data_IF_799792415645
#
_entry.id   IF_799792415645
#
_cell.length_a   1.000
_cell.length_b   1.000
_cell.length_c   1.000
_cell.angle_alpha   90.00
_cell.angle_beta   90.00
_cell.angle_gamma   90.00
#
_symmetry.space_group_name_H-M   'P 1'
#
loop_
_entity.id
_entity.type
_entity.pdbx_description
1 polymer ?
#
# COMPACT_ATOMS: atom_id res chain seq x y z
N UNK A 1 -25.13 8.08 -22.75
CA UNK A 1 -26.49 8.97 -22.67
C UNK A 1 -27.42 7.99 -21.07
N UNK A 2 -26.59 7.40 -20.62
CA UNK A 2 -27.08 6.66 -19.97
C UNK A 2 -27.64 7.40 -18.16
N UNK A 3 -26.45 8.53 -17.87
CA UNK A 3 -27.04 9.03 -16.90
C UNK A 3 -28.53 9.76 -16.42
N UNK A 4 -29.28 9.71 -17.57
CA UNK A 4 -30.66 9.87 -17.14
C UNK A 4 -31.55 8.75 -17.43
N UNK A 5 -31.34 7.59 -17.88
CA UNK A 5 -31.65 6.60 -18.13
C UNK A 5 -32.53 5.80 -16.75
N UNK A 6 -31.85 5.44 -15.63
CA UNK A 6 -32.23 4.99 -14.52
C UNK A 6 -33.30 5.51 -13.95
N UNK A 7 -33.79 7.15 -13.99
CA UNK A 7 -33.90 7.85 -13.71
C UNK A 7 -35.39 8.16 -14.38
N UNK A 8 -34.75 7.87 -15.67
CA UNK A 8 -36.39 7.84 -16.07
C UNK A 8 -37.07 6.73 -16.46
N UNK A 9 -36.49 5.61 -16.64
CA UNK A 9 -37.00 4.10 -16.21
C UNK A 9 -37.97 3.96 -15.10
N UNK A 10 -37.07 4.98 -13.68
CA UNK A 10 -38.17 4.96 -12.81
C UNK A 10 -39.26 5.70 -12.45
N UNK A 11 -38.65 6.94 -13.18
CA UNK A 11 -39.91 7.98 -13.82
C UNK A 11 -41.23 7.03 -14.48
N UNK A 12 -40.44 6.17 -15.38
CA UNK A 12 -41.45 5.24 -16.54
C UNK A 12 -42.32 4.48 -15.85
N UNK A 13 -41.69 3.61 -15.16
CA UNK A 13 -42.45 2.70 -13.69
C UNK A 13 -43.03 3.40 -12.90
N UNK A 14 -43.17 4.10 -12.43
CA UNK A 14 -43.39 4.84 -10.95
C UNK A 14 -44.08 6.06 -11.30
N UNK A 15 -44.63 6.61 -11.83
CA UNK A 15 -45.17 8.28 -12.36
C UNK A 15 -45.62 8.86 -11.08
N UNK A 16 -45.94 8.21 -10.19
CA UNK A 16 -47.10 8.52 -8.73
C UNK A 16 -45.97 8.91 -7.93
N UNK A 17 -44.93 8.34 -7.90
CA UNK A 17 -43.31 9.07 -7.29
C UNK A 17 -42.42 9.87 -7.70
N UNK A 18 -43.10 10.41 -9.08
CA UNK A 18 -42.00 11.61 -9.38
C UNK A 18 -41.13 12.78 -9.02
N UNK A 19 -41.91 12.93 -7.83
CA UNK A 19 -41.08 14.48 -7.05
C UNK A 19 -40.53 14.14 -6.30
N UNK A 20 -40.73 13.19 -5.79
CA UNK A 20 -39.61 12.13 -4.91
C UNK A 20 -38.49 11.44 -5.88
N UNK A 21 -38.76 11.07 -6.83
CA UNK A 21 -37.62 10.56 -7.62
C UNK A 21 -36.92 11.87 -8.21
N UNK A 22 -37.10 12.68 -8.31
CA UNK A 22 -36.45 13.48 -9.13
C UNK A 22 -35.60 14.15 -8.27
N UNK A 23 -35.80 14.46 -7.04
CA UNK A 23 -34.99 14.85 -5.68
C UNK A 23 -34.41 13.94 -4.76
N UNK A 24 -34.70 12.77 -4.84
CA UNK A 24 -33.94 11.89 -4.22
C UNK A 24 -32.78 11.23 -5.42
N UNK A 25 -33.06 11.06 -6.55
CA UNK A 25 -32.50 10.43 -7.31
C UNK A 25 -31.42 11.79 -8.48
N UNK A 26 -30.27 12.07 -8.03
CA UNK A 26 -29.26 12.98 -8.56
C UNK A 26 -28.91 12.28 -9.94
N UNK A 27 -28.71 12.81 -11.06
CA UNK A 27 -28.84 11.71 -12.36
C UNK A 27 -26.97 11.96 -12.38
N UNK A 28 -26.12 12.21 -11.69
CA UNK A 28 -24.79 12.19 -11.73
C UNK A 28 -24.41 11.41 -10.48
N UNK A 29 -25.10 10.90 -9.58
CA UNK A 29 -24.43 9.59 -8.73
C UNK A 29 -25.14 8.75 -8.99
N UNK A 30 -25.20 7.90 -9.56
CA UNK A 30 -25.38 6.11 -9.52
C UNK A 30 -25.55 5.54 -8.50
N UNK A 31 -24.59 5.80 -7.39
CA UNK A 31 -25.04 5.21 -6.37
C UNK A 31 -25.84 5.70 -5.19
N UNK A 32 -26.55 5.09 -5.02
CA UNK A 32 -27.39 5.88 -3.55
C UNK A 32 -26.34 5.51 -2.52
N UNK A 33 -24.92 5.24 -2.62
CA UNK A 33 -24.11 5.56 -1.86
C UNK A 33 -23.57 7.37 -1.37
N UNK A 34 -24.09 7.37 -0.47
CA UNK A 34 -23.30 8.68 0.21
C UNK A 34 -21.68 8.68 0.34
N UNK A 35 -21.11 10.22 0.03
CA UNK A 35 -19.88 10.21 -0.24
C UNK A 35 -19.24 10.02 1.60
N UNK A 36 -20.22 9.87 2.48
CA UNK A 36 -19.45 9.62 3.77
C UNK A 36 -19.33 7.73 3.55
N UNK A 37 -19.92 7.10 2.62
CA UNK A 37 -20.10 5.70 2.67
C UNK A 37 -18.65 5.27 2.16
N UNK A 38 -18.09 5.92 1.11
CA UNK A 38 -16.78 6.37 0.09
C UNK A 38 -15.88 6.41 1.43
N UNK A 39 -15.65 7.96 1.56
CA UNK A 39 -14.82 8.02 2.74
C UNK A 39 -14.38 7.14 3.85
N UNK A 40 -15.40 6.58 4.21
CA UNK A 40 -15.42 5.21 5.13
C UNK A 40 -15.08 4.18 4.60
N UNK A 41 -15.02 3.70 2.98
CA UNK A 41 -14.26 2.85 2.38
C UNK A 41 -13.03 2.97 2.13
N UNK A 42 -12.69 4.51 1.72
CA UNK A 42 -11.32 4.55 1.30
C UNK A 42 -10.56 4.82 2.45
N UNK A 43 -10.98 5.50 4.01
CA UNK A 43 -10.22 4.94 5.24
C UNK A 43 -10.08 3.56 5.75
N UNK A 44 -10.47 2.58 5.27
CA UNK A 44 -10.87 1.14 5.75
C UNK A 44 -9.34 0.51 4.69
N UNK A 45 -9.67 0.94 3.55
CA UNK A 45 -8.33 0.62 2.35
C UNK A 45 -7.43 1.79 2.59
N UNK A 46 -7.38 2.36 3.21
CA UNK A 46 -5.75 3.06 3.58
C UNK A 46 -5.31 2.42 5.25
N UNK A 47 -6.18 1.90 6.06
CA UNK A 47 -5.91 1.52 6.96
C UNK A 47 -5.32 0.10 6.95
N UNK A 48 -6.24 -0.47 6.12
CA UNK A 48 -5.40 -1.88 5.73
C UNK A 48 -4.05 -1.65 5.02
N UNK A 49 -3.63 -0.50 4.44
CA UNK A 49 -2.17 -0.27 3.75
C UNK A 49 -1.08 0.16 4.88
N UNK A 50 -1.86 0.22 5.74
CA UNK A 50 -0.91 0.83 6.88
C UNK A 50 -0.12 -0.01 6.96
N UNK A 51 -0.35 -1.29 7.61
CA UNK A 51 0.69 -2.47 7.79
C UNK A 51 1.76 -2.94 6.55
N UNK A 52 1.95 -2.44 4.98
CA UNK A 52 2.62 -2.10 4.62
C UNK A 52 3.56 -1.40 4.56
N UNK A 53 3.21 -0.28 5.02
CA UNK A 53 3.63 0.96 5.30
C UNK A 53 5.15 0.87 6.79
N UNK A 54 4.43 0.07 7.63
CA UNK A 54 5.03 -0.09 9.06
C UNK A 54 6.09 -0.86 8.57
N UNK A 55 6.00 -1.86 7.98
CA UNK A 55 7.17 -2.69 7.21
C UNK A 55 8.08 -2.23 6.67
N UNK A 56 7.75 -0.94 5.83
CA UNK A 56 8.56 -0.03 4.77
C UNK A 56 9.56 0.97 6.14
N UNK A 57 8.80 1.22 7.17
CA UNK A 57 9.65 2.11 8.55
C UNK A 57 10.55 1.44 9.16
N UNK A 58 10.19 -0.04 9.55
CA UNK A 58 10.81 -1.07 10.14
C UNK A 58 11.81 -0.98 9.66
N UNK A 59 11.97 -1.89 7.80
CA UNK A 59 13.28 -2.06 7.00
C UNK A 59 14.17 -0.72 7.37
N UNK A 60 13.88 0.96 6.98
CA UNK A 60 14.18 1.75 6.43
C UNK A 60 14.68 1.91 8.37
N UNK A 61 14.55 1.86 9.58
CA UNK A 61 15.01 1.69 10.67
C UNK A 61 15.87 1.03 11.38
N UNK A 62 15.92 -0.40 11.15
CA UNK A 62 16.61 -1.36 10.51
C UNK A 62 17.86 -0.96 10.10
N UNK A 63 17.98 -0.23 8.67
CA UNK A 63 19.35 0.10 7.55
C UNK A 63 19.63 1.49 8.61
N UNK A 64 19.01 2.08 9.06
CA UNK A 64 19.62 3.35 10.08
C UNK A 64 20.69 2.69 11.03
N UNK A 65 19.69 2.19 11.81
CA UNK A 65 19.96 1.37 13.35
C UNK A 65 21.34 0.43 12.86
N UNK A 66 21.27 -0.37 11.74
CA UNK A 66 22.65 -1.03 11.85
C UNK A 66 23.88 -0.59 11.70
N UNK A 67 24.94 -0.27 12.27
CA UNK A 67 26.08 0.53 12.27
C UNK A 67 26.89 0.26 10.64
N UNK A 68 27.92 1.04 10.17
CA UNK A 68 28.39 1.11 8.61
C UNK A 68 29.46 0.34 8.63
N UNK A 69 30.18 -0.14 9.85
CA UNK A 69 31.35 -1.14 9.89
C UNK A 69 31.24 -2.27 8.65
N UNK A 70 32.40 -2.05 7.82
CA UNK A 70 32.34 -3.69 7.40
C UNK A 70 33.58 -4.74 8.27
N UNK A 71 33.06 -4.57 9.18
CA UNK A 71 33.65 -5.73 10.08
C UNK A 71 33.21 -7.43 9.55
N UNK A 72 34.30 -8.00 10.46
CA UNK A 72 34.02 -9.39 9.52
C UNK A 72 32.77 -10.32 10.68
N UNK A 73 31.81 -10.98 10.39
CA UNK A 73 30.47 -11.40 11.25
C UNK A 73 31.14 -12.76 12.10
N UNK A 74 32.30 -13.25 11.63
CA UNK A 74 32.97 -13.80 12.22
C UNK A 74 34.85 -13.52 12.40
N UNK A 75 34.89 -14.14 13.80
CA UNK A 75 36.16 -13.16 14.41
C UNK A 75 36.35 -15.19 15.15
N UNK A 76 37.64 -15.15 15.02
CA UNK A 76 38.30 -16.51 14.93
C UNK A 76 39.14 -16.38 16.44
N UNK A 77 38.65 -16.94 17.40
CA UNK A 77 39.61 -16.65 18.59
C UNK A 77 40.59 -17.32 18.76
N UNK A 78 41.61 -16.72 19.36
CA UNK A 78 43.24 -17.47 19.27
C UNK A 78 42.74 -18.58 19.41
N UNK A 79 44.21 -19.13 19.21
CA UNK A 79 44.09 -20.75 19.07
C UNK A 79 44.64 -20.92 20.40
N UNK A 80 43.34 -22.40 20.80
CA UNK A 80 44.08 -23.30 21.78
C UNK A 80 45.32 -23.48 22.02
N UNK A 81 45.90 -23.71 23.42
CA UNK A 81 47.59 -23.77 24.22
C UNK A 81 48.11 -24.48 22.77
N UNK A 82 47.42 -25.75 22.07
CA UNK A 82 47.91 -26.80 21.58
C UNK A 82 48.42 -26.14 20.29
N UNK A 83 48.11 -25.01 19.74
CA UNK A 83 48.56 -24.27 18.52
C UNK A 83 47.20 -25.30 17.02
N UNK A 84 46.53 -25.86 17.47
CA UNK A 84 45.79 -26.17 15.97
C UNK A 84 44.26 -25.35 16.24
N UNK A 85 44.05 -25.09 15.02
CA UNK A 85 42.77 -24.46 14.64
C UNK A 85 41.60 -25.37 15.21
N UNK A 86 41.21 -25.20 16.45
CA UNK A 86 39.56 -25.77 17.55
C UNK A 86 38.79 -25.04 16.56
N UNK A 87 37.39 -25.37 15.90
CA UNK A 87 36.43 -24.79 14.91
C UNK A 87 35.38 -24.70 16.51
N UNK A 88 36.06 -24.99 17.52
CA UNK A 88 35.06 -24.25 18.35
C UNK A 88 35.44 -22.74 19.24
N UNK A 89 35.86 -21.98 18.85
CA UNK A 89 36.16 -20.42 19.44
C UNK A 89 35.51 -19.78 18.54
N UNK A 90 34.91 -19.94 17.47
CA UNK A 90 33.93 -19.29 16.75
C UNK A 90 33.14 -18.22 17.41
N UNK A 91 33.65 -17.03 16.71
CA UNK A 91 32.63 -15.76 17.78
C UNK A 91 31.59 -15.26 16.81
N UNK A 92 30.50 -15.02 16.53
CA UNK A 92 29.53 -14.68 15.85
C UNK A 92 29.23 -13.30 16.51
N UNK A 93 30.05 -12.46 15.57
CA UNK A 93 29.28 -10.76 15.69
C UNK A 93 28.42 -10.51 15.09
N UNK A 94 27.39 -9.46 15.18
CA UNK A 94 26.97 -8.56 14.66
C UNK A 94 27.64 -7.23 13.31
N UNK A 95 28.10 -8.21 12.22
CA UNK A 95 28.65 -7.06 11.73
C UNK A 95 28.29 -6.31 11.10
N UNK A 96 28.51 -4.41 10.78
CA UNK A 96 27.92 -4.04 10.18
C UNK A 96 28.08 -4.00 8.98
N UNK A 97 27.01 -3.17 8.16
CA UNK A 97 26.26 -3.22 6.44
C UNK A 97 27.48 -1.99 5.88
N UNK A 98 28.32 -2.34 4.94
CA UNK A 98 29.25 -1.29 4.62
C UNK A 98 28.51 -0.48 3.81
N UNK A 99 28.69 1.00 4.00
CA UNK A 99 27.97 1.79 3.60
C UNK A 99 26.96 1.57 1.58
N UNK A 100 28.09 1.28 0.58
CA UNK A 100 27.44 0.92 -0.62
C UNK A 100 26.57 -0.19 -0.11
N UNK A 101 26.94 -0.98 0.57
CA UNK A 101 25.73 -2.22 0.31
C UNK A 101 24.35 -1.40 1.01
N UNK A 102 24.58 -0.57 2.08
CA UNK A 102 23.66 0.07 2.10
C UNK A 102 22.42 0.70 1.15
N UNK A 103 23.56 1.30 0.84
CA UNK A 103 22.95 2.47 -0.73
C UNK A 103 22.18 1.61 -1.83
N UNK A 104 22.80 0.24 -1.96
CA UNK A 104 22.23 -0.41 -2.74
C UNK A 104 20.99 -0.74 -2.38
N UNK A 105 20.97 -1.74 -1.25
CA UNK A 105 19.05 -1.74 -0.32
C UNK A 105 18.91 -0.79 -0.61
N UNK A 106 19.12 -0.01 -0.37
CA UNK A 106 18.00 1.50 -0.53
C UNK A 106 17.21 1.61 -1.60
N UNK A 107 18.19 1.22 -2.31
CA UNK A 107 17.63 1.83 -3.95
C UNK A 107 17.37 0.81 -4.52
N UNK A 108 17.26 -0.59 -4.23
CA UNK A 108 17.18 -1.25 -5.09
C UNK A 108 16.13 -2.41 -4.13
N UNK A 109 15.50 -2.40 -2.99
CA UNK A 109 14.37 -2.96 -2.26
C UNK A 109 13.48 -2.11 -1.42
N UNK A 110 13.94 -0.83 -0.86
CA UNK A 110 13.41 0.03 -0.18
C UNK A 110 12.95 0.63 -1.28
N UNK A 111 13.20 1.43 -2.03
CA UNK A 111 13.00 2.71 -3.31
C UNK A 111 11.61 2.06 -3.83
N UNK A 112 11.97 0.86 -4.54
CA UNK A 112 10.77 0.16 -5.00
C UNK A 112 9.42 -0.47 -4.50
N UNK A 113 9.48 -0.44 -3.30
CA UNK A 113 8.87 -0.82 -1.82
C UNK A 113 7.78 0.48 -2.18
N UNK A 114 8.37 1.13 -1.59
CA UNK A 114 7.81 2.55 -1.15
C UNK A 114 7.18 3.35 -3.03
N UNK A 115 7.61 3.54 -3.92
CA UNK A 115 6.91 3.53 -5.10
C UNK A 115 5.72 2.64 -5.54
N UNK A 116 5.82 1.30 -4.79
CA UNK A 116 4.61 0.55 -5.51
C UNK A 116 3.42 0.41 -4.35
N UNK A 117 4.00 0.79 -3.12
CA UNK A 117 2.92 1.20 -2.09
C UNK A 117 2.07 2.88 -2.07
N UNK A 118 3.05 3.69 -2.90
CA UNK A 118 2.26 4.79 -3.47
C UNK A 118 1.53 4.88 -4.39
N UNK A 119 1.78 3.91 -5.42
CA UNK A 119 0.69 3.67 -6.56
C UNK A 119 -0.34 3.19 -6.27
N UNK A 120 -0.19 2.07 -5.24
CA UNK A 120 -1.27 1.53 -4.73
C UNK A 120 -2.10 1.75 -4.34
N UNK A 121 -1.80 2.93 -3.27
CA UNK A 121 -2.38 3.61 -2.66
C UNK A 121 -3.36 4.69 -3.44
N UNK A 122 -2.35 5.28 -4.19
CA UNK A 122 -3.48 6.60 -5.10
C UNK A 122 -4.15 5.93 -5.80
N UNK A 123 -3.73 4.31 -6.86
CA UNK A 123 -4.29 4.05 -7.41
C UNK A 123 -6.16 3.51 -6.55
N UNK A 124 -5.66 2.80 -5.32
CA UNK A 124 -6.56 2.28 -4.67
C UNK A 124 -7.94 3.40 -4.44
N UNK A 125 -7.44 4.65 -3.60
CA UNK A 125 -7.97 5.87 -3.08
C UNK A 125 -8.74 6.36 -4.78
N UNK A 126 -8.04 6.52 -5.56
CA UNK A 126 -8.79 7.17 -6.78
C UNK A 126 -10.01 6.10 -7.52
N UNK A 127 -9.25 4.75 -7.38
CA UNK A 127 -10.62 3.36 -7.57
C UNK A 127 -11.85 3.65 -6.92
N UNK A 128 -11.82 3.99 -5.42
CA UNK A 128 -12.71 3.91 -4.72
C UNK A 128 -13.89 5.36 -5.22
N UNK A 129 -12.67 6.45 -4.88
CA UNK A 129 -13.84 8.05 -5.90
C UNK A 129 -14.23 7.71 -6.91
N UNK A 130 -13.46 7.22 -7.77
CA UNK A 130 -14.07 7.24 -8.82
C UNK A 130 -14.59 6.67 -10.09
N UNK A 131 -14.35 4.99 -9.51
CA UNK A 131 -15.27 3.85 -10.24
C UNK A 131 -16.70 4.04 -10.43
N UNK A 132 -17.42 5.13 -9.56
CA UNK A 132 -18.80 5.31 -9.82
C UNK A 132 -19.30 5.95 -11.46
N UNK A 133 -17.54 6.72 -12.32
CA UNK A 133 -17.61 6.83 -13.32
C UNK A 133 -17.22 5.65 -14.26
N UNK A 134 -16.52 4.95 -14.39
CA UNK A 134 -16.37 3.80 -15.00
C UNK A 134 -17.08 2.56 -15.01
N UNK A 135 -18.58 1.94 -14.47
CA UNK A 135 -19.37 1.47 -14.35
C UNK A 135 -20.20 1.74 -15.59
N UNK A 136 -20.62 3.76 -15.69
CA UNK A 136 -20.99 4.20 -16.47
C UNK A 136 -20.36 4.26 -17.82
N UNK A 137 -19.16 3.94 -18.14
CA UNK A 137 -18.48 3.61 -19.64
C UNK A 137 -18.73 2.19 -20.10
N UNK A 138 -18.40 1.30 -18.87
CA UNK A 138 -18.81 -0.10 -19.39
C UNK A 138 -20.27 -0.17 -19.60
N UNK A 139 -20.86 0.19 -19.47
CA UNK A 139 -22.42 -0.29 -19.85
C UNK A 139 -23.05 0.96 -20.59
N UNK A 140 -22.57 1.33 -20.99
CA UNK A 140 -22.19 2.32 -22.46
C UNK A 140 -21.52 1.98 -23.37
N UNK A 141 -20.70 0.58 -23.63
CA UNK A 141 -20.05 0.29 -24.72
C UNK A 141 -20.24 -0.59 -25.33
#
# INVERSE_FOLDING_TARGET
>A
NTRVFVRDSLLSTFPEHADRIREQVDPGEYGIESRACRSVCALIYVMATLEEFYLILHLLRLLWCVPTRADPWMTLSEADADGKPSFRSVTVQVAGIPLFWKVVYLLLVLLPKVILWKMTMETGFTYIMDTAQISDLIVNA
#
